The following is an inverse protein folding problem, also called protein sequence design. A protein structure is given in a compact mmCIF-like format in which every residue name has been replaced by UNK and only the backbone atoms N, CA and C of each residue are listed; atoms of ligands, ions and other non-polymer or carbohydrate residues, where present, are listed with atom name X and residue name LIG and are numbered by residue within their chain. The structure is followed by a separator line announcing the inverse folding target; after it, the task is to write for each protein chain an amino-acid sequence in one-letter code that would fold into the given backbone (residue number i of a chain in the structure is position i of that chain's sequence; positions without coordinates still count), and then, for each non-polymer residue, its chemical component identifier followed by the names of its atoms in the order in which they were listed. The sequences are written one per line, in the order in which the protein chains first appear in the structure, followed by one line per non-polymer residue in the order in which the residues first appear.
data_IF_778728872468
#
_entry.id   IF_778728872468
#
_cell.length_a   1.000
_cell.length_b   1.000
_cell.length_c   1.000
_cell.angle_alpha   90.00
_cell.angle_beta   90.00
_cell.angle_gamma   90.00
#
_symmetry.space_group_name_H-M   'P 1'
#
loop_
_entity.id
_entity.type
_entity.pdbx_description
1 polymer ?
#
# COMPACT_ATOMS: atom_id res chain seq x y z
N UNK A 1 -8.26 2.68 14.45
CA UNK A 1 -9.28 3.99 14.66
C UNK A 1 -9.85 4.36 13.37
N UNK A 2 -11.63 4.74 13.17
CA UNK A 2 -11.74 5.59 12.22
C UNK A 2 -12.05 6.71 11.84
N UNK A 3 -11.37 7.21 10.80
CA UNK A 3 -11.28 9.01 10.77
C UNK A 3 -12.67 9.20 9.68
N UNK A 4 -13.03 10.75 10.65
CA UNK A 4 -14.28 11.09 10.28
C UNK A 4 -14.01 12.31 9.35
N UNK A 5 -14.66 12.54 7.97
CA UNK A 5 -14.27 13.57 6.82
C UNK A 5 -16.07 13.48 6.22
N UNK A 6 -16.17 14.60 5.29
CA UNK A 6 -17.05 14.86 4.54
C UNK A 6 -16.71 14.34 3.57
N UNK A 7 -17.27 13.45 3.08
CA UNK A 7 -16.92 12.43 1.74
C UNK A 7 -18.28 12.87 0.61
N UNK A 8 -18.01 13.16 -0.51
CA UNK A 8 -18.81 13.87 -1.37
C UNK A 8 -18.05 12.93 -2.61
N UNK A 9 -19.24 11.68 -2.69
CA UNK A 9 -19.63 10.69 -3.69
C UNK A 9 -20.16 11.27 -4.81
N UNK A 10 -19.45 10.42 -6.03
CA UNK A 10 -20.05 10.22 -7.38
C UNK A 10 -20.35 8.99 -7.70
N UNK A 11 -21.28 8.60 -8.54
CA UNK A 11 -21.64 7.01 -9.17
C UNK A 11 -22.07 7.45 -10.43
N UNK A 12 -21.84 6.47 -10.82
CA UNK A 12 -22.64 6.65 -12.31
C UNK A 12 -23.83 6.58 -12.21
N UNK A 13 -25.15 6.24 -11.54
CA UNK A 13 -26.37 6.11 -11.75
C UNK A 13 -26.77 7.03 -10.39
N UNK A 14 -26.11 7.94 -9.67
CA UNK A 14 -26.71 8.61 -8.90
C UNK A 14 -26.09 10.40 -8.79
N UNK A 15 -27.31 11.44 -8.27
CA UNK A 15 -26.34 12.54 -8.01
C UNK A 15 -25.58 12.54 -6.92
N UNK A 16 -24.83 13.42 -7.00
CA UNK A 16 -23.64 13.26 -6.09
C UNK A 16 -24.19 13.53 -4.36
N UNK A 17 -23.64 12.72 -4.05
CA UNK A 17 -24.31 12.63 -2.27
C UNK A 17 -22.95 13.00 -1.43
N UNK A 18 -23.62 14.04 -0.56
CA UNK A 18 -22.42 14.68 0.48
C UNK A 18 -22.40 13.66 2.18
N UNK A 19 -21.88 13.41 2.59
CA UNK A 19 -22.04 12.24 4.03
C UNK A 19 -20.93 12.72 4.82
N UNK A 20 -21.55 12.95 6.05
CA UNK A 20 -19.72 12.62 7.03
C UNK A 20 -19.75 10.95 7.21
N UNK A 21 -18.75 10.50 6.64
CA UNK A 21 -18.30 9.59 6.89
C UNK A 21 -16.94 8.99 7.63
N UNK A 22 -17.54 7.81 8.26
CA UNK A 22 -15.88 7.49 9.27
C UNK A 22 -15.34 6.29 8.02
N UNK A 23 -13.92 6.65 7.86
CA UNK A 23 -12.88 5.68 7.12
C UNK A 23 -12.20 4.88 7.67
N UNK A 24 -11.97 3.86 7.46
CA UNK A 24 -11.61 2.83 8.83
C UNK A 24 -10.59 2.24 8.03
N UNK A 25 -10.12 2.48 6.51
CA UNK A 25 -9.00 1.54 5.36
C UNK A 25 -7.91 2.57 5.58
N UNK A 26 -7.02 1.97 4.40
CA UNK A 26 -5.67 2.73 4.61
C UNK A 26 -6.13 4.26 4.08
N UNK A 27 -6.97 4.74 3.39
CA UNK A 27 -7.24 6.17 3.10
C UNK A 27 -7.63 7.14 4.39
N UNK A 28 -8.49 6.36 5.19
CA UNK A 28 -8.90 6.74 6.93
C UNK A 28 -7.61 7.30 7.61
N UNK A 29 -6.23 6.29 7.54
CA UNK A 29 -5.30 6.18 8.57
C UNK A 29 -4.42 7.22 7.79
N UNK A 30 -4.41 7.78 6.40
CA UNK A 30 -3.91 8.40 5.51
C UNK A 30 -4.42 9.71 5.73
N UNK A 31 -5.68 10.09 5.93
CA UNK A 31 -6.11 11.18 5.95
C UNK A 31 -6.51 11.62 7.31
N UNK A 32 -6.46 11.08 8.41
CA UNK A 32 -5.51 11.38 9.60
C UNK A 32 -4.56 11.96 9.55
N UNK A 33 -3.18 10.83 9.29
CA UNK A 33 -2.29 11.98 9.10
C UNK A 33 -1.86 13.36 8.71
N UNK A 34 -2.19 13.28 7.31
CA UNK A 34 -2.08 14.28 7.04
C UNK A 34 -3.44 15.64 7.27
N UNK A 35 -4.54 15.47 8.40
CA UNK A 35 -4.99 16.26 9.00
C UNK A 35 -6.62 16.72 7.73
N UNK A 36 -6.99 15.76 6.87
CA UNK A 36 -7.52 16.21 6.00
C UNK A 36 -9.56 15.92 5.99
N UNK A 37 -9.89 17.22 5.28
CA UNK A 37 -11.35 17.20 5.90
C UNK A 37 -12.34 16.91 5.11
N UNK A 38 -12.05 16.15 3.77
CA UNK A 38 -13.20 16.20 2.09
C UNK A 38 -12.63 15.58 1.35
N UNK A 39 -13.05 14.52 1.49
CA UNK A 39 -12.40 13.39 0.04
C UNK A 39 -14.17 13.43 -1.09
N UNK A 40 -13.40 13.88 -2.25
CA UNK A 40 -13.90 13.56 -3.34
C UNK A 40 -13.42 12.07 -3.76
N UNK A 41 -14.83 11.19 -3.53
CA UNK A 41 -14.77 9.71 -4.01
C UNK A 41 -15.92 9.30 -5.46
N UNK A 42 -15.27 9.26 -6.45
CA UNK A 42 -15.41 9.12 -7.58
C UNK A 42 -15.32 7.74 -8.35
N UNK A 43 -16.48 7.17 -8.29
CA UNK A 43 -17.24 5.85 -8.52
C UNK A 43 -17.02 5.49 -9.91
N UNK A 44 -16.42 5.00 -11.09
CA UNK A 44 -15.99 4.45 -11.96
C UNK A 44 -17.32 3.12 -12.82
N UNK A 45 -18.13 2.43 -11.10
CA UNK A 45 -18.79 1.46 -11.80
C UNK A 45 -17.86 0.22 -12.19
N UNK A 46 -18.52 -1.24 -11.26
CA UNK A 46 -17.50 -2.16 -11.69
C UNK A 46 -17.83 -3.03 -12.96
N UNK A 47 -16.90 -3.23 -13.00
CA UNK A 47 -16.61 -4.19 -14.24
C UNK A 47 -18.13 -5.45 -14.40
N UNK A 48 -18.17 -6.16 -13.07
CA UNK A 48 -19.33 -7.30 -12.52
C UNK A 48 -20.63 -6.71 -12.99
N UNK A 49 -20.88 -5.47 -12.55
CA UNK A 49 -22.12 -4.88 -12.99
C UNK A 49 -22.21 -4.64 -14.53
N UNK A 50 -21.18 -4.79 -15.24
CA UNK A 50 -21.46 -4.68 -16.66
C UNK A 50 -21.52 -5.97 -17.28
N UNK A 51 -21.20 -7.17 -16.64
CA UNK A 51 -21.12 -8.70 -17.15
C UNK A 51 -22.35 -9.02 -17.02
N UNK A 52 -22.75 -8.76 -15.71
CA UNK A 52 -24.49 -9.07 -15.32
C UNK A 52 -25.56 -8.44 -15.97
N UNK A 53 -24.94 -7.44 -16.55
CA UNK A 53 -26.33 -6.84 -17.71
C UNK A 53 -26.12 -7.73 -19.09
N UNK A 54 -24.87 -8.22 -19.60
CA UNK A 54 -24.81 -9.17 -21.03
C UNK A 54 -25.56 -10.22 -21.08
N UNK A 55 -26.66 -10.45 -21.40
CA UNK A 55 -27.24 -12.02 -21.28
C UNK A 55 -25.95 -12.92 -21.69
N UNK A 56 -26.34 -14.03 -21.01
CA UNK A 56 -25.63 -15.24 -20.86
C UNK A 56 -24.93 -16.18 -22.08
N UNK A 57 -25.33 -15.30 -23.67
CA UNK A 57 -24.81 -16.03 -24.93
C UNK A 57 -23.70 -16.55 -25.21
N UNK A 58 -22.58 -17.83 -24.97
CA UNK A 58 -21.61 -17.90 -25.44
C UNK A 58 -20.07 -17.28 -25.73
N UNK A 59 -20.02 -17.22 -24.17
CA UNK A 59 -18.61 -16.45 -24.11
C UNK A 59 -17.09 -17.37 -24.50
N UNK A 60 -17.47 -18.68 -25.26
CA UNK A 60 -16.51 -19.27 -25.54
C UNK A 60 -15.79 -19.34 -26.92
N UNK A 61 -16.49 -18.33 -27.76
CA UNK A 61 -16.25 -18.10 -29.25
C UNK A 61 -15.96 -16.87 -29.92
N UNK A 62 -15.82 -15.81 -29.20
CA UNK A 62 -15.80 -14.10 -30.01
C UNK A 62 -14.93 -13.42 -29.37
N UNK A 63 -13.63 -13.64 -29.13
CA UNK A 63 -12.57 -12.70 -29.09
C UNK A 63 -12.26 -12.02 -30.62
N UNK A 64 -13.91 -11.57 -31.13
CA UNK A 64 -13.69 -10.82 -32.23
C UNK A 64 -14.35 -9.46 -31.42
N UNK A 65 -13.48 -8.31 -31.52
CA UNK A 65 -13.70 -6.80 -31.72
C UNK A 65 -14.93 -6.53 -31.41
N UNK A 66 -15.65 -6.59 -30.15
CA UNK A 66 -17.18 -5.76 -30.53
C UNK A 66 -16.58 -4.39 -30.15
N UNK A 67 -17.19 -3.11 -31.10
CA UNK A 67 -17.04 -2.23 -30.43
C UNK A 67 -17.56 -1.57 -30.10
N UNK A 68 -16.63 -1.39 -28.78
CA UNK A 68 -16.75 -0.28 -27.55
C UNK A 68 -17.61 1.02 -27.61
N UNK A 69 -19.02 0.87 -27.72
CA UNK A 69 -19.56 1.79 -27.72
C UNK A 69 -20.48 2.19 -26.48
N UNK A 70 -20.63 1.13 -25.39
CA UNK A 70 -21.29 1.18 -24.09
C UNK A 70 -19.89 1.63 -23.26
N UNK A 71 -20.39 2.34 -22.49
CA UNK A 71 -21.37 3.70 -22.64
C UNK A 71 -21.03 5.40 -22.58
N UNK A 72 -20.41 5.70 -23.73
CA UNK A 72 -20.16 7.40 -23.90
C UNK A 72 -21.01 8.27 -22.84
N UNK A 73 -22.53 7.69 -22.81
CA UNK A 73 -23.10 8.39 -22.22
C UNK A 73 -23.10 8.66 -20.30
N UNK A 74 -22.71 7.21 -20.30
CA UNK A 74 -22.20 6.85 -18.32
C UNK A 74 -21.14 8.03 -18.22
N UNK A 75 -20.42 7.80 -19.30
CA UNK A 75 -18.84 8.89 -19.04
C UNK A 75 -19.25 10.51 -18.78
N UNK A 76 -20.14 10.70 -19.64
CA UNK A 76 -20.41 12.21 -19.55
C UNK A 76 -21.61 12.75 -18.56
N UNK A 77 -22.33 11.41 -17.94
CA UNK A 77 -22.87 11.73 -16.51
C UNK A 77 -21.96 12.41 -15.11
N UNK A 78 -21.08 10.92 -15.35
CA UNK A 78 -19.93 11.34 -14.09
C UNK A 78 -19.26 13.00 -13.92
N UNK A 79 -18.35 12.82 -15.53
CA UNK A 79 -17.63 13.60 -15.58
C UNK A 79 -18.15 15.17 -15.73
N UNK A 80 -19.52 15.35 -16.29
CA UNK A 80 -20.38 16.85 -16.04
C UNK A 80 -20.63 16.64 -14.38
N UNK A 81 -21.39 15.92 -13.44
CA UNK A 81 -20.77 15.77 -12.23
C UNK A 81 -19.52 16.45 -11.34
N UNK A 82 -18.78 15.88 -11.81
CA UNK A 82 -17.37 16.07 -11.40
C UNK A 82 -17.10 17.35 -11.70
N UNK A 83 -16.96 18.11 -12.49
CA UNK A 83 -17.09 19.23 -13.22
C UNK A 83 -18.03 20.37 -12.50
N UNK A 84 -18.98 19.84 -12.01
CA UNK A 84 -20.07 20.81 -11.13
C UNK A 84 -19.74 20.73 -10.21
N UNK A 85 -18.86 19.57 -9.20
CA UNK A 85 -18.89 19.99 -7.80
C UNK A 85 -17.16 20.90 -7.79
N UNK A 86 -16.21 20.69 -8.61
CA UNK A 86 -15.13 20.88 -8.87
C UNK A 86 -14.96 22.98 -8.86
N UNK A 87 -16.26 23.14 -9.96
CA UNK A 87 -16.27 24.46 -9.90
C UNK A 87 -16.99 25.61 -9.04
N UNK A 88 -18.17 24.54 -7.71
CA UNK A 88 -18.80 25.11 -6.95
C UNK A 88 -17.87 25.01 -6.12
N UNK A 89 -16.53 24.24 -5.89
CA UNK A 89 -15.86 24.44 -4.34
C UNK A 89 -14.80 25.30 -5.10
N UNK A 90 -14.16 25.56 -6.44
CA UNK A 90 -13.41 26.99 -6.46
C UNK A 90 -13.76 28.32 -6.84
N UNK A 91 -15.51 28.27 -7.00
CA UNK A 91 -16.00 29.50 -6.85
C UNK A 91 -16.71 30.05 -5.31
N UNK A 92 -16.21 29.14 -4.23
CA UNK A 92 -16.53 29.38 -3.25
C UNK A 92 -18.30 29.77 -2.87
N UNK A 93 -19.16 28.86 -4.10
CA UNK A 93 -20.69 29.08 -4.07
C UNK A 93 -20.82 28.00 -3.23
N UNK A 94 -20.47 26.98 -2.90
CA UNK A 94 -20.80 25.66 -2.39
C UNK A 94 -21.08 26.56 -0.95
N UNK A 95 -21.87 25.87 0.26
CA UNK A 95 -21.82 26.40 1.54
C UNK A 95 -20.29 26.64 2.32
N UNK A 96 -20.65 27.84 3.07
CA UNK A 96 -19.14 28.51 3.47
C UNK A 96 -18.65 27.49 4.58
N UNK A 97 -19.31 26.61 5.08
CA UNK A 97 -19.15 25.49 6.17
C UNK A 97 -18.48 24.36 5.24
N UNK A 98 -18.22 24.19 3.94
CA UNK A 98 -17.68 23.11 3.43
C UNK A 98 -16.41 23.42 2.94
N UNK A 99 -15.51 22.61 3.74
CA UNK A 99 -13.90 22.60 3.58
C UNK A 99 -13.50 22.53 2.15
N UNK A 100 -12.31 23.06 1.70
CA UNK A 100 -11.22 22.43 0.26
C UNK A 100 -11.75 20.86 0.40
N UNK A 101 -11.97 20.54 -1.17
CA UNK A 101 -11.50 18.42 -1.55
C UNK A 101 -9.77 19.00 -1.18
N UNK A 102 -9.82 18.16 -0.59
CA UNK A 102 -8.19 17.82 0.15
C UNK A 102 -7.74 16.71 -0.20
N UNK A 103 -8.71 15.77 -0.36
CA UNK A 103 -8.47 14.08 -0.82
C UNK A 103 -9.42 13.85 -2.02
N UNK A 104 -8.61 12.83 -3.05
CA UNK A 104 -9.39 12.30 -3.78
C UNK A 104 -9.03 10.64 -4.55
N UNK A 105 -10.44 10.06 -4.08
CA UNK A 105 -10.33 8.28 -4.37
C UNK A 105 -10.86 8.37 -5.65
N UNK A 106 -10.57 7.76 -6.70
CA UNK A 106 -10.54 7.01 -8.04
C UNK A 106 -11.33 5.37 -8.14
N UNK A 107 -12.19 5.09 -8.40
CA UNK A 107 -12.63 3.79 -7.86
C UNK A 107 -12.94 3.46 -9.58
N UNK A 108 -12.42 1.55 -9.23
CA UNK A 108 -12.96 0.83 -10.41
C UNK A 108 -11.70 1.57 -12.32
N UNK A 109 -10.74 1.85 -11.44
CA UNK A 109 -10.31 2.63 -12.82
C UNK A 109 -9.75 1.47 -13.69
N UNK A 110 -10.17 0.87 -15.39
CA UNK A 110 -10.57 0.08 -16.15
C UNK A 110 -9.08 0.18 -16.74
N UNK A 111 -8.46 -0.98 -17.20
CA UNK A 111 -7.06 -1.18 -18.76
C UNK A 111 -7.53 -0.05 -19.59
N UNK A 112 -8.71 0.34 -20.43
CA UNK A 112 -9.08 0.98 -21.18
C UNK A 112 -9.63 1.92 -20.62
N UNK A 113 -10.12 2.69 -19.95
CA UNK A 113 -10.59 3.61 -19.56
C UNK A 113 -10.07 4.49 -18.05
N UNK A 114 -8.50 4.09 -17.86
CA UNK A 114 -7.66 4.99 -17.29
C UNK A 114 -7.86 6.37 -17.38
N UNK A 115 -8.19 7.28 -16.25
CA UNK A 115 -8.84 8.64 -16.02
C UNK A 115 -9.17 8.98 -17.13
N UNK A 116 -10.07 9.22 -18.49
CA UNK A 116 -10.02 9.08 -19.27
C UNK A 116 -10.06 10.66 -19.50
N UNK A 117 -9.08 11.30 -20.35
CA UNK A 117 -8.91 12.16 -20.50
C UNK A 117 -9.92 13.04 -20.23
N UNK A 118 -10.89 13.37 -20.40
CA UNK A 118 -12.15 14.17 -20.05
C UNK A 118 -12.28 14.56 -18.15
N UNK A 119 -12.23 12.93 -17.59
CA UNK A 119 -12.13 13.14 -16.17
C UNK A 119 -11.40 13.73 -15.54
N UNK A 120 -9.82 13.43 -16.20
CA UNK A 120 -8.80 14.51 -15.47
C UNK A 120 -8.99 16.09 -15.79
N UNK A 121 -9.37 16.21 -16.83
CA UNK A 121 -9.86 17.54 -16.75
C UNK A 121 -10.90 18.33 -16.53
N UNK A 122 -11.29 17.41 -15.71
CA UNK A 122 -12.86 18.09 -15.12
C UNK A 122 -12.56 18.16 -13.40
N UNK A 123 -11.31 17.51 -13.25
CA UNK A 123 -10.78 17.65 -11.64
C UNK A 123 -9.79 18.40 -11.35
N UNK A 124 -9.38 19.52 -12.63
CA UNK A 124 -8.64 20.64 -12.73
C UNK A 124 -8.88 21.72 -12.20
N UNK A 125 -7.81 22.48 -11.03
CA UNK A 125 -7.60 22.96 -10.07
C UNK A 125 -8.09 22.37 -8.93
N UNK A 126 -8.05 21.34 -8.92
CA UNK A 126 -8.22 20.54 -6.93
C UNK A 126 -7.08 20.61 -6.98
N UNK A 127 -6.97 20.48 -5.66
CA UNK A 127 -4.98 19.98 -4.89
C UNK A 127 -5.40 19.26 -3.66
N UNK A 128 -5.88 17.92 -4.34
CA UNK A 128 -5.56 16.70 -3.42
C UNK A 128 -3.84 16.86 -2.62
N UNK A 129 -3.88 16.21 -1.43
CA UNK A 129 -2.88 15.94 -0.77
C UNK A 129 -2.78 14.30 -0.56
N UNK A 130 -4.03 14.01 -0.73
CA UNK A 130 -3.99 12.31 -0.78
C UNK A 130 -4.96 12.33 -1.97
N UNK A 131 -3.95 10.91 -3.09
CA UNK A 131 -4.66 10.55 -3.74
C UNK A 131 -4.35 9.02 -3.80
N UNK A 132 -6.28 8.44 -3.57
CA UNK A 132 -6.40 6.77 -3.97
C UNK A 132 -6.61 6.54 -5.15
N UNK A 133 -5.79 5.63 -5.29
CA UNK A 133 -6.50 4.85 -6.87
C UNK A 133 -6.48 3.50 -6.95
N UNK A 134 -7.99 2.96 -7.01
CA UNK A 134 -8.60 1.53 -6.73
C UNK A 134 -8.95 1.06 -8.32
N UNK A 135 -7.72 0.40 -8.41
CA UNK A 135 -8.29 -0.63 -10.10
C UNK A 135 -8.46 -2.02 -9.20
N UNK A 136 -9.17 -2.70 -9.83
CA UNK A 136 -9.46 -3.97 -9.96
C UNK A 136 -8.54 -4.90 -10.32
N UNK A 137 -8.94 -6.14 -10.59
CA UNK A 137 -7.92 -7.30 -10.56
C UNK A 137 -7.25 -7.57 -11.80
N UNK A 138 -6.29 -7.26 -11.53
CA UNK A 138 -5.32 -7.53 -13.31
C UNK A 138 -5.75 -6.19 -14.33
N UNK A 139 -5.88 -4.90 -13.51
CA UNK A 139 -6.20 -3.71 -14.39
C UNK A 139 -5.16 -2.62 -13.88
N UNK A 140 -4.82 -1.99 -15.14
CA UNK A 140 -3.09 -1.01 -15.83
C UNK A 140 -3.87 0.06 -15.02
N UNK A 141 -2.89 0.99 -14.70
CA UNK A 141 -3.09 1.76 -13.69
C UNK A 141 -2.24 3.13 -14.30
N UNK A 142 -2.93 4.45 -15.05
CA UNK A 142 -1.88 5.67 -15.46
C UNK A 142 -1.71 6.95 -14.51
N UNK A 143 -0.66 7.52 -14.62
CA UNK A 143 -0.61 8.63 -13.96
C UNK A 143 -0.61 9.36 -15.28
N UNK A 144 -0.30 9.65 -16.42
CA UNK A 144 -0.01 10.65 -17.05
C UNK A 144 -1.07 11.37 -17.52
N UNK A 145 -2.22 11.01 -17.89
CA UNK A 145 -3.41 11.83 -17.90
C UNK A 145 -3.27 12.78 -17.00
N UNK A 146 -2.94 12.58 -15.74
CA UNK A 146 -3.16 13.77 -14.63
C UNK A 146 -1.70 14.86 -15.44
N UNK A 147 -1.07 13.95 -15.96
CA UNK A 147 0.47 15.23 -16.05
C UNK A 147 0.18 16.12 -17.19
N UNK A 148 -1.47 16.39 -17.58
CA UNK A 148 -1.86 17.06 -18.41
C UNK A 148 -2.84 18.45 -17.91
N UNK A 149 -2.79 18.26 -16.14
CA UNK A 149 -3.83 19.08 -15.56
C UNK A 149 -2.73 20.53 -15.53
N UNK A 150 -3.83 21.59 -15.74
CA UNK A 150 -3.17 23.35 -15.86
C UNK A 150 -2.79 23.39 -14.31
N UNK A 151 -3.26 22.56 -13.39
CA UNK A 151 -3.35 22.88 -11.85
C UNK A 151 -2.23 21.32 -11.19
N UNK A 152 -1.18 21.01 -11.31
CA UNK A 152 -0.93 20.09 -10.87
C UNK A 152 -1.41 19.51 -9.35
N UNK A 153 -1.51 18.35 -9.20
CA UNK A 153 -2.00 17.49 -7.65
C UNK A 153 -0.50 18.05 -6.98
N UNK A 154 -0.38 18.57 -5.62
CA UNK A 154 0.37 18.13 -4.62
C UNK A 154 0.33 17.16 -3.71
N UNK A 155 0.06 15.96 -4.24
CA UNK A 155 0.01 15.01 -3.48
C UNK A 155 1.20 14.25 -2.47
N UNK A 156 1.16 14.37 -1.64
CA UNK A 156 2.07 13.88 -0.49
C UNK A 156 1.59 12.74 -0.28
N UNK A 157 0.54 11.94 0.04
CA UNK A 157 0.45 10.53 -0.04
C UNK A 157 -0.27 10.10 -1.00
N UNK A 158 0.38 8.89 -1.75
CA UNK A 158 -0.30 7.99 -2.77
C UNK A 158 -0.82 6.59 -2.36
N UNK A 159 -2.19 6.23 -2.48
CA UNK A 159 -2.51 4.77 -2.38
C UNK A 159 -2.41 4.32 -3.58
N UNK A 160 -2.11 2.97 -4.33
CA UNK A 160 -2.67 2.50 -5.41
C UNK A 160 -3.28 0.90 -4.69
N UNK A 161 -4.47 0.80 -5.14
CA UNK A 161 -4.75 -0.83 -4.80
C UNK A 161 -5.18 -1.37 -6.22
N UNK A 162 -4.97 -3.23 -6.47
CA UNK A 162 -5.42 -3.60 -7.18
C UNK A 162 -4.41 -3.61 -8.19
N UNK A 163 -3.73 -2.82 -8.67
CA UNK A 163 -3.15 -2.57 -10.27
C UNK A 163 -2.37 -3.39 -10.46
N UNK A 164 -2.00 -4.12 -11.47
CA UNK A 164 -0.76 -5.53 -11.97
C UNK A 164 0.01 -4.53 -13.09
N UNK A 165 -0.26 -3.49 -13.35
CA UNK A 165 0.79 -2.70 -13.99
C UNK A 165 0.47 -1.26 -13.80
N UNK A 166 1.66 -0.12 -13.82
CA UNK A 166 1.31 1.01 -13.12
C UNK A 166 2.21 1.90 -14.45
N UNK A 167 1.96 2.64 -15.25
CA UNK A 167 2.22 4.02 -15.77
C UNK A 167 2.63 5.09 -15.35
N UNK A 168 3.74 5.54 -14.84
CA UNK A 168 3.55 7.39 -15.34
C UNK A 168 4.77 7.55 -15.75
N UNK A 169 5.15 8.73 -16.59
CA UNK A 169 5.82 9.44 -16.64
C UNK A 169 6.67 10.11 -16.00
N UNK A 170 8.19 9.61 -15.87
CA UNK A 170 9.64 9.68 -14.99
C UNK A 170 9.73 11.04 -15.15
N UNK A 171 8.97 12.13 -15.91
CA UNK A 171 9.18 13.49 -15.77
C UNK A 171 8.17 14.32 -15.29
N UNK A 172 7.10 13.36 -14.61
CA UNK A 172 5.87 14.20 -14.05
C UNK A 172 6.28 14.76 -12.62
N UNK A 173 5.98 15.73 -12.63
CA UNK A 173 6.43 16.92 -11.58
C UNK A 173 5.19 16.71 -10.66
N UNK A 174 3.95 15.83 -10.65
CA UNK A 174 3.06 16.14 -9.85
C UNK A 174 3.51 15.13 -8.88
N UNK A 175 4.14 14.00 -8.94
CA UNK A 175 4.39 13.28 -7.46
C UNK A 175 5.54 13.66 -6.62
N UNK A 176 6.55 15.04 -7.13
CA UNK A 176 7.53 15.73 -6.71
C UNK A 176 7.65 15.70 -5.25
N UNK A 177 5.94 16.26 -4.41
CA UNK A 177 5.56 15.86 -3.36
C UNK A 177 5.58 15.50 -2.77
N UNK A 178 5.62 13.91 -3.09
CA UNK A 178 4.98 12.62 -2.83
C UNK A 178 6.34 12.04 -1.74
N UNK A 179 5.82 12.30 -0.10
CA UNK A 179 6.58 11.39 0.69
C UNK A 179 6.25 9.98 1.13
N UNK A 180 4.91 9.66 1.06
CA UNK A 180 4.21 8.83 1.31
C UNK A 180 4.05 7.63 -0.15
N UNK A 181 4.27 6.12 -0.26
CA UNK A 181 3.40 5.50 -1.23
C UNK A 181 2.89 3.85 -0.19
N UNK A 182 1.79 3.79 -0.75
CA UNK A 182 1.15 2.44 0.18
C UNK A 182 0.91 2.08 -1.43
N UNK A 183 1.39 0.80 -1.49
CA UNK A 183 0.68 -0.33 -3.02
C UNK A 183 -0.39 -1.48 -1.96
N UNK A 184 -1.12 -1.73 -2.20
CA UNK A 184 -2.30 -2.51 -1.77
C UNK A 184 -3.03 -3.64 -2.84
N UNK A 185 -2.59 -5.29 -2.60
CA UNK A 185 -2.87 -5.72 -3.57
C UNK A 185 -1.87 -5.54 -5.21
N UNK A 186 -1.08 -5.32 -5.61
CA UNK A 186 -0.57 -4.53 -6.57
C UNK A 186 0.51 -5.49 -6.40
N UNK A 187 0.97 -6.18 -8.25
CA UNK A 187 1.52 -6.54 -8.78
C UNK A 187 2.44 -6.15 -9.80
N UNK A 188 3.44 -6.84 -10.25
CA UNK A 188 3.91 -6.74 -11.77
C UNK A 188 4.16 -4.98 -11.88
N UNK A 189 4.06 -4.32 -11.32
CA UNK A 189 4.73 -3.07 -11.27
C UNK A 189 6.01 -2.62 -11.71
N UNK A 190 6.44 -2.21 -12.69
CA UNK A 190 7.63 -1.61 -13.27
C UNK A 190 7.91 -0.57 -12.94
N UNK A 191 9.43 -0.61 -12.34
CA UNK A 191 9.95 0.35 -11.65
C UNK A 191 10.25 1.97 -12.31
N UNK A 192 9.64 1.92 -13.45
CA UNK A 192 10.20 3.54 -13.94
C UNK A 192 8.99 4.35 -13.72
N UNK A 193 7.50 4.12 -13.04
CA UNK A 193 7.04 5.02 -12.63
C UNK A 193 7.86 6.16 -11.50
N UNK A 194 8.45 5.60 -10.62
CA UNK A 194 9.10 6.62 -9.90
C UNK A 194 10.19 7.69 -10.18
N UNK A 195 10.06 8.57 -10.08
CA UNK A 195 10.97 9.95 -10.93
C UNK A 195 12.82 9.09 -9.57
N UNK A 196 13.71 9.54 -10.12
CA UNK A 196 14.74 9.41 -8.90
C UNK A 196 14.94 10.42 -7.97
N UNK A 197 13.88 11.79 -8.87
CA UNK A 197 14.14 13.06 -7.88
C UNK A 197 13.16 13.01 -6.81
N UNK A 198 12.31 12.12 -6.64
CA UNK A 198 11.04 11.56 -5.59
C UNK A 198 12.01 11.38 -4.31
N UNK A 199 11.50 12.29 -3.56
CA UNK A 199 11.89 12.47 -2.19
C UNK A 199 10.93 11.16 -1.16
N UNK A 200 10.27 10.20 -1.49
CA UNK A 200 10.03 9.51 -0.75
C UNK A 200 10.31 9.00 0.88
N UNK A 201 9.37 8.92 1.29
CA UNK A 201 9.84 8.57 2.76
C UNK A 201 9.68 7.44 3.45
N UNK A 202 8.21 7.24 3.03
CA UNK A 202 7.62 6.10 3.43
C UNK A 202 6.80 5.26 2.35
N UNK A 203 7.21 3.79 2.40
CA UNK A 203 7.44 3.01 1.58
C UNK A 203 6.18 1.97 2.18
N UNK A 204 4.60 1.81 1.86
CA UNK A 204 4.04 0.42 2.56
C UNK A 204 3.17 -0.47 1.05
N UNK A 205 3.92 -2.07 1.49
CA UNK A 205 3.56 -2.88 0.01
C UNK A 205 2.76 -4.06 0.90
N UNK A 206 1.78 -3.86 0.69
CA UNK A 206 0.71 -5.37 1.50
C UNK A 206 0.40 -5.93 0.05
N UNK A 207 0.83 -7.46 0.46
CA UNK A 207 0.09 -8.48 -0.35
C UNK A 207 0.71 -8.27 -2.08
N UNK A 208 0.58 -9.38 -2.12
CA UNK A 208 0.97 -9.67 -3.72
C UNK A 208 2.19 -9.38 -4.37
N UNK A 209 3.44 -10.36 -4.52
CA UNK A 209 4.66 -10.09 -4.71
C UNK A 209 5.34 -8.86 -4.33
N UNK A 210 5.12 -8.88 -2.87
CA UNK A 210 6.00 -7.25 -2.44
C UNK A 210 7.08 -7.65 -1.97
N UNK A 211 7.37 -8.60 -1.89
CA UNK A 211 9.10 -8.60 -2.27
C UNK A 211 9.88 -8.77 -3.25
N UNK A 212 8.91 -9.39 -4.59
CA UNK A 212 9.55 -9.23 -5.89
C UNK A 212 9.53 -7.54 -6.30
N UNK A 213 8.54 -7.05 -5.86
CA UNK A 213 8.09 -5.12 -6.30
C UNK A 213 9.57 -4.88 -5.62
N UNK A 214 10.44 -4.85 -4.24
CA UNK A 214 10.90 -4.15 -3.69
C UNK A 214 12.59 -4.85 -4.33
N UNK A 215 12.71 -6.02 -4.65
CA UNK A 215 13.74 -6.06 -5.49
C UNK A 215 13.83 -5.37 -6.96
N UNK A 216 12.52 -5.14 -7.63
CA UNK A 216 12.50 -4.53 -8.89
C UNK A 216 12.81 -2.67 -8.71
N UNK A 217 12.34 -2.74 -7.51
CA UNK A 217 12.87 -0.95 -7.17
C UNK A 217 14.05 -0.77 -6.92
N UNK A 218 14.66 -1.82 -6.03
CA UNK A 218 15.80 -1.46 -5.48
C UNK A 218 17.04 -2.02 -6.65
N UNK A 219 16.91 -3.12 -7.55
CA UNK A 219 17.59 -3.30 -9.07
C UNK A 219 17.72 -2.19 -10.35
N UNK A 220 16.26 -1.06 -9.92
CA UNK A 220 15.91 0.01 -10.96
C UNK A 220 15.55 1.35 -10.80
N UNK A 221 15.88 1.56 -9.38
CA UNK A 221 15.92 2.92 -9.07
C UNK A 221 16.79 3.14 -7.92
N UNK A 222 16.88 4.24 -7.34
CA UNK A 222 17.46 4.91 -6.21
C UNK A 222 16.35 5.15 -4.94
N UNK A 223 15.47 4.96 -5.15
CA UNK A 223 14.16 5.57 -4.63
C UNK A 223 14.17 4.80 -2.66
N UNK A 224 14.82 3.60 -2.62
CA UNK A 224 14.75 3.05 -1.27
C UNK A 224 16.10 3.56 -0.55
N UNK A 225 17.23 4.10 -1.33
CA UNK A 225 17.60 5.01 -0.13
C UNK A 225 17.55 5.71 0.77
N UNK A 226 16.43 6.12 0.50
CA UNK A 226 15.77 7.50 0.74
C UNK A 226 14.67 7.62 1.86
N UNK A 227 14.70 6.36 2.31
CA UNK A 227 13.54 5.56 2.73
C UNK A 227 13.66 5.66 4.57
N UNK A 228 12.91 6.36 4.99
CA UNK A 228 12.97 6.18 6.48
C UNK A 228 12.05 4.98 7.14
N UNK A 229 10.84 5.16 6.30
CA UNK A 229 9.67 4.15 6.94
C UNK A 229 9.53 2.75 5.88
N UNK A 230 9.85 1.78 6.01
CA UNK A 230 9.68 0.59 5.26
C UNK A 230 8.66 -0.47 6.01
N UNK A 231 7.25 -0.77 5.81
CA UNK A 231 6.26 -1.78 5.90
C UNK A 231 5.91 -2.84 4.81
N UNK A 232 6.35 -3.79 5.28
CA UNK A 232 6.12 -4.83 4.15
C UNK A 232 5.10 -5.80 4.90
N UNK A 233 3.95 -6.07 4.05
CA UNK A 233 2.91 -7.56 4.83
C UNK A 233 2.57 -7.97 3.07
N UNK A 234 2.61 -9.41 3.20
CA UNK A 234 3.10 -10.95 2.33
C UNK A 234 2.24 -11.81 3.18
N UNK A 235 1.22 -12.09 2.98
CA UNK A 235 0.55 -13.24 3.42
C UNK A 235 -0.07 -14.63 2.72
N UNK A 236 -0.30 -13.97 1.30
CA UNK A 236 -0.96 -14.53 0.17
C UNK A 236 -0.01 -15.63 -0.58
N UNK A 237 1.39 -15.83 -0.03
CA UNK A 237 2.33 -16.87 -0.76
C UNK A 237 2.75 -16.35 -2.29
N UNK A 238 2.33 -15.07 -2.81
CA UNK A 238 3.06 -14.78 -4.11
C UNK A 238 4.02 -14.48 -4.02
N UNK A 239 4.57 -14.04 -3.02
CA UNK A 239 6.39 -13.24 -2.65
C UNK A 239 7.50 -14.30 -3.65
N UNK A 240 8.53 -13.94 -4.20
CA UNK A 240 9.38 -14.70 -4.68
C UNK A 240 9.09 -15.49 -6.15
N UNK A 241 8.28 -15.53 -6.48
CA UNK A 241 8.09 -15.68 -7.80
C UNK A 241 8.69 -15.54 -8.93
N UNK A 242 9.83 -14.64 -8.79
CA UNK A 242 10.27 -13.88 -10.18
C UNK A 242 11.87 -13.58 -9.76
N UNK A 243 11.58 -13.61 -8.49
CA UNK A 243 13.32 -12.96 -7.18
C UNK A 243 13.60 -13.39 -6.73
N UNK A 244 15.32 -13.69 -6.49
CA UNK A 244 15.66 -14.62 -5.53
C UNK A 244 15.51 -14.34 -4.07
N UNK A 245 15.63 -14.73 -2.45
CA UNK A 245 15.30 -14.21 -1.59
C UNK A 245 16.59 -13.46 -1.46
N UNK A 246 17.47 -13.73 -1.76
CA UNK A 246 18.96 -13.30 -1.15
C UNK A 246 19.06 -12.05 -1.93
N UNK A 247 18.28 -11.45 -2.84
CA UNK A 247 18.60 -10.32 -3.77
C UNK A 247 17.12 -9.17 -2.65
N UNK A 248 16.11 -9.83 -2.17
CA UNK A 248 15.60 -9.09 -1.29
C UNK A 248 15.92 -8.73 0.00
N UNK A 249 16.81 -9.54 0.80
CA UNK A 249 17.55 -9.06 1.68
C UNK A 249 18.59 -7.96 1.36
N UNK A 250 18.94 -8.12 0.31
CA UNK A 250 20.42 -7.13 -0.32
C UNK A 250 19.68 -6.19 -0.49
N UNK A 251 18.48 -5.35 -0.78
CA UNK A 251 17.53 -4.82 -1.46
C UNK A 251 17.42 -4.01 0.04
N UNK A 252 16.75 -4.88 0.75
CA UNK A 252 16.90 -4.17 2.67
C UNK A 252 17.90 -3.51 3.09
N UNK A 253 19.04 -3.62 2.73
CA UNK A 253 20.72 -3.72 2.80
C UNK A 253 21.14 -2.00 2.32
N UNK A 254 19.79 -1.48 1.39
CA UNK A 254 20.45 -0.45 0.05
C UNK A 254 19.55 0.53 1.17
N UNK A 255 18.53 0.49 2.13
CA UNK A 255 17.84 1.49 2.55
C UNK A 255 18.71 2.31 3.61
N UNK A 256 19.25 2.92 3.97
CA UNK A 256 20.57 3.72 4.40
C UNK A 256 20.26 4.52 5.66
N UNK A 257 18.93 5.28 5.17
CA UNK A 257 17.99 6.34 5.99
C UNK A 257 17.28 5.62 6.52
N UNK A 258 17.03 4.25 6.88
CA UNK A 258 15.53 3.89 7.66
C UNK A 258 15.82 3.57 8.81
N UNK A 259 14.62 4.25 9.50
CA UNK A 259 14.57 4.14 10.60
C UNK A 259 13.37 3.29 11.54
N UNK A 260 12.01 2.85 10.62
CA UNK A 260 11.09 1.74 10.87
C UNK A 260 11.70 0.52 9.81
N UNK A 261 11.34 -0.68 9.98
CA UNK A 261 11.54 -1.47 9.27
C UNK A 261 10.22 -2.76 9.66
N UNK A 262 9.25 -3.00 9.18
CA UNK A 262 7.99 -3.28 9.85
C UNK A 262 8.00 -4.79 8.43
N UNK A 263 8.66 -6.06 8.75
CA UNK A 263 8.07 -7.22 8.20
C UNK A 263 6.89 -8.23 8.66
N UNK A 264 5.58 -8.13 8.01
CA UNK A 264 4.83 -9.11 7.73
C UNK A 264 4.32 -10.33 7.21
N UNK A 265 5.32 -11.64 7.18
CA UNK A 265 5.63 -12.46 5.92
C UNK A 265 5.43 -14.13 6.27
N UNK A 266 4.70 -14.63 5.49
CA UNK A 266 4.72 -15.71 5.00
C UNK A 266 5.19 -16.19 3.67
N UNK A 267 6.15 -17.12 4.09
CA UNK A 267 6.78 -17.42 2.95
C UNK A 267 6.35 -18.88 1.99
N UNK A 268 6.43 -18.61 0.82
CA UNK A 268 5.42 -19.95 -0.16
C UNK A 268 6.24 -20.86 -0.21
N UNK A 269 7.39 -21.58 0.12
CA UNK A 269 7.92 -23.09 0.15
C UNK A 269 8.49 -23.07 1.13
N UNK A 270 8.55 -24.13 1.34
CA UNK A 270 9.10 -25.38 2.55
C UNK A 270 10.62 -25.22 2.44
N UNK A 271 11.43 -25.12 3.64
CA UNK A 271 13.31 -24.70 3.23
C UNK A 271 13.60 -23.58 3.10
N UNK A 272 12.53 -22.02 2.71
CA UNK A 272 13.67 -20.76 2.81
C UNK A 272 13.16 -20.73 4.20
N UNK A 273 14.02 -19.66 4.95
CA UNK A 273 14.26 -19.24 6.26
C UNK A 273 15.17 -17.95 6.22
N UNK A 274 14.36 -17.21 6.90
CA UNK A 274 15.23 -15.55 7.33
C UNK A 274 15.85 -15.69 8.60
N UNK A 275 16.88 -16.56 8.18
CA UNK A 275 17.73 -16.58 9.82
C UNK A 275 18.87 -15.66 9.61
N UNK A 276 19.01 -15.50 8.15
CA UNK A 276 20.51 -14.48 7.79
C UNK A 276 19.58 -12.97 7.74
N UNK A 277 18.03 -12.68 7.91
CA UNK A 277 18.00 -11.57 8.22
C UNK A 277 18.80 -10.85 8.98
N UNK A 278 18.93 -10.73 10.29
CA UNK A 278 20.17 -9.82 11.32
C UNK A 278 21.16 -9.05 10.23
N UNK A 279 21.97 -10.25 9.32
CA UNK A 279 23.03 -9.90 8.81
C UNK A 279 22.58 -8.48 7.81
N UNK A 280 21.67 -8.37 7.22
CA UNK A 280 21.29 -7.41 6.41
C UNK A 280 20.54 -5.84 6.56
N UNK A 281 19.99 -6.04 8.09
CA UNK A 281 19.38 -5.20 8.74
C UNK A 281 20.40 -3.40 8.63
N UNK A 282 19.53 -2.44 7.94
CA UNK A 282 20.05 -1.29 8.11
C UNK A 282 21.00 -0.55 9.41
N UNK A 283 21.99 -0.34 9.65
CA UNK A 283 22.59 0.54 11.33
C UNK A 283 21.98 1.45 11.77
N UNK A 284 21.19 2.09 10.85
CA UNK A 284 20.57 3.51 11.07
C UNK A 284 18.38 3.20 11.59
N UNK A 285 18.82 1.97 11.66
CA UNK A 285 17.01 1.43 12.35
C UNK A 285 17.03 1.86 13.92
N UNK A 286 15.97 2.19 13.86
CA UNK A 286 15.30 2.33 14.80
C UNK A 286 13.92 1.56 15.55
N UNK A 287 13.60 1.35 14.91
CA UNK A 287 12.55 -0.10 15.23
C UNK A 287 12.42 -0.56 14.22
N UNK A 288 12.41 -2.74 14.59
CA UNK A 288 12.28 -3.41 13.96
C UNK A 288 10.81 -4.31 14.60
N UNK A 289 10.01 -4.25 13.61
CA UNK A 289 8.96 -5.40 13.74
C UNK A 289 9.06 -6.53 12.86
N UNK A 290 8.90 -7.88 12.82
CA UNK A 290 8.61 -8.80 12.34
C UNK A 290 7.56 -9.42 12.50
N UNK A 291 6.88 -10.22 12.16
CA UNK A 291 5.75 -10.72 12.09
C UNK A 291 6.22 -12.15 11.00
N UNK A 292 6.22 -12.97 11.16
CA UNK A 292 6.33 -14.23 10.78
C UNK A 292 5.59 -15.58 11.14
N UNK A 293 5.18 -16.87 10.02
CA UNK A 293 4.76 -17.71 10.21
C UNK A 293 5.29 -19.05 11.12
N UNK A 294 5.36 -19.53 11.60
CA UNK A 294 5.92 -20.62 12.43
C UNK A 294 7.29 -21.55 11.29
N UNK A 295 8.41 -21.56 11.80
CA UNK A 295 9.42 -21.88 10.69
C UNK A 295 9.82 -20.90 9.95
N UNK A 296 9.54 -19.44 9.99
CA UNK A 296 10.33 -18.82 9.14
C UNK A 296 11.26 -17.69 9.60
N UNK A 297 11.69 -18.34 11.00
CA UNK A 297 13.14 -18.45 11.29
C UNK A 297 13.19 -19.99 12.26
N UNK A 298 14.37 -20.55 11.44
CA UNK A 298 14.55 -21.87 11.83
C UNK A 298 15.50 -22.27 12.88
N UNK A 299 16.58 -20.98 12.75
CA UNK A 299 18.23 -21.20 13.76
C UNK A 299 17.86 -19.92 14.37
N UNK A 300 18.09 -19.79 15.52
CA UNK A 300 18.15 -18.73 16.61
C UNK A 300 19.86 -17.88 16.24
N UNK A 301 20.79 -18.91 16.20
CA UNK A 301 22.40 -18.78 16.14
C UNK A 301 22.55 -17.58 15.83
N UNK A 302 22.20 -17.31 14.45
CA UNK A 302 22.49 -15.67 13.95
C UNK A 302 21.75 -14.53 14.58
N UNK A 303 20.94 -14.75 14.69
CA UNK A 303 20.01 -13.54 16.08
C UNK A 303 20.95 -13.32 17.35
N UNK A 304 20.81 -14.56 17.96
CA UNK A 304 21.61 -13.93 18.92
C UNK A 304 23.28 -13.52 19.34
N UNK A 305 23.89 -14.13 17.72
CA UNK A 305 25.48 -13.95 17.82
C UNK A 305 25.16 -12.20 17.45
N UNK A 306 24.08 -11.69 16.88
CA UNK A 306 24.27 -10.60 16.67
C UNK A 306 24.16 -9.61 17.63
N UNK A 307 22.72 -9.85 18.01
CA UNK A 307 22.15 -9.21 19.66
C UNK A 307 23.43 -9.12 20.76
N UNK A 308 24.57 -10.08 20.68
CA UNK A 308 25.61 -10.44 21.53
C UNK A 308 26.70 -8.91 21.25
N UNK A 309 26.31 -8.44 19.92
CA UNK A 309 27.51 -7.22 19.24
C UNK A 309 26.79 -6.08 19.50
N UNK A 310 27.50 -5.07 20.59
CA UNK A 310 26.82 -4.18 20.79
C UNK A 310 27.25 -2.82 19.61
N UNK A 311 27.95 -3.48 18.78
CA UNK A 311 27.69 -2.61 17.20
C UNK A 311 26.54 -2.75 16.10
N UNK A 312 25.71 -3.41 16.45
CA UNK A 312 24.89 -4.35 15.27
C UNK A 312 23.76 -3.44 15.92
N UNK A 313 23.18 -2.84 15.14
CA UNK A 313 21.71 -1.59 15.38
C UNK A 313 22.09 -1.00 16.71
N UNK A 314 22.94 0.48 16.83
CA UNK A 314 23.21 1.14 17.61
C UNK A 314 22.25 2.24 17.72
N UNK A 315 21.18 2.59 17.05
CA UNK A 315 20.13 3.26 17.32
C UNK A 315 18.87 2.88 17.72
N UNK A 316 19.18 1.07 17.50
CA UNK A 316 17.56 0.78 18.19
C UNK A 316 17.60 0.71 19.65
N UNK A 317 15.52 1.47 19.21
CA UNK A 317 14.90 1.67 20.46
C UNK A 317 13.78 0.32 20.59
N UNK A 318 13.35 0.25 19.93
CA UNK A 318 12.15 -0.51 19.75
C UNK A 318 12.44 -1.94 18.65
N UNK A 319 11.77 -2.95 19.60
CA UNK A 319 11.83 -4.24 18.77
C UNK A 319 10.40 -4.99 19.02
N UNK A 320 10.01 -5.79 17.61
CA UNK A 320 9.44 -6.74 18.12
C UNK A 320 9.56 -8.13 17.32
N UNK A 321 9.25 -9.35 18.03
CA UNK A 321 9.67 -10.25 17.07
C UNK A 321 8.27 -11.47 17.38
N UNK A 322 7.60 -11.82 16.19
CA UNK A 322 6.27 -12.69 16.43
C UNK A 322 6.27 -13.86 15.02
N UNK A 323 6.38 -15.38 15.87
CA UNK A 323 6.53 -16.17 14.89
C UNK A 323 5.21 -17.17 15.31
N UNK A 324 4.06 -16.72 15.20
CA UNK A 324 2.56 -17.07 15.21
C UNK A 324 1.66 -16.81 14.12
N UNK A 325 2.27 -16.30 13.14
CA UNK A 325 1.58 -15.83 12.14
C UNK A 325 0.00 -17.14 11.73
N UNK A 326 -1.18 -17.35 11.84
CA UNK A 326 -1.85 -18.48 11.32
C UNK A 326 -1.94 -18.96 10.27
N UNK A 327 -1.69 -20.17 9.79
CA UNK A 327 -1.70 -20.77 8.52
C UNK A 327 -2.93 -20.94 7.50
N UNK A 328 -4.11 -20.71 8.77
CA UNK A 328 -5.61 -21.03 7.64
C UNK A 328 -5.82 -19.51 6.83
N UNK A 329 -6.38 -19.30 5.50
CA UNK A 329 -6.61 -18.14 4.69
C UNK A 329 -7.57 -17.65 5.35
N UNK A 330 -8.69 -18.18 6.30
CA UNK A 330 -9.81 -17.38 6.48
C UNK A 330 -9.39 -17.08 8.19
N UNK A 331 -8.18 -17.16 8.46
CA UNK A 331 -8.15 -16.67 9.79
C UNK A 331 -6.38 -15.59 9.78
N UNK A 332 -6.14 -15.78 8.13
CA UNK A 332 -5.13 -14.61 7.58
C UNK A 332 -5.92 -13.31 7.27
N UNK A 333 -6.96 -13.26 6.94
CA UNK A 333 -7.54 -11.88 6.50
C UNK A 333 -8.37 -11.40 8.17
N UNK A 334 -8.29 -12.43 8.84
CA UNK A 334 -9.03 -11.51 9.99
C UNK A 334 -7.80 -11.14 11.16
N UNK A 335 -6.49 -11.88 10.86
CA UNK A 335 -5.86 -11.40 12.11
C UNK A 335 -4.57 -9.94 11.68
N UNK A 336 -4.96 -9.03 12.37
CA UNK A 336 -3.91 -7.91 12.36
C UNK A 336 -2.58 -8.32 13.22
N UNK A 337 -1.77 -7.56 12.41
CA UNK A 337 -0.40 -7.52 13.48
C UNK A 337 -0.26 -7.52 14.45
N UNK A 338 0.59 -8.27 15.24
CA UNK A 338 0.49 -8.03 16.65
C UNK A 338 0.34 -7.34 18.07
N UNK A 339 1.37 -6.10 17.12
CA UNK A 339 1.19 -4.60 17.64
C UNK A 339 0.00 -3.89 17.31
N UNK A 340 -0.80 -4.02 16.43
CA UNK A 340 -2.52 -3.64 16.29
C UNK A 340 -3.83 -4.49 17.19
N UNK A 341 -2.94 -5.61 17.67
CA UNK A 341 -4.34 -6.14 18.08
C UNK A 341 -4.26 -5.34 19.94
N UNK A 342 -5.41 -4.42 20.06
CA UNK A 342 -5.49 -4.10 21.74
C UNK A 342 -6.09 -4.74 22.16
N UNK A 343 -6.15 -6.19 22.75
CA UNK A 343 -6.95 -6.67 23.18
C UNK A 343 -6.35 -8.17 23.76
N UNK A 344 -6.63 -8.44 25.09
CA UNK A 344 -5.39 -9.45 25.66
C UNK A 344 -6.13 -11.23 24.88
N UNK A 345 -7.61 -11.08 24.31
CA UNK A 345 -8.22 -12.04 23.91
C UNK A 345 -7.74 -12.81 22.57
N UNK A 346 -6.79 -11.72 21.70
CA UNK A 346 -6.33 -12.39 20.20
C UNK A 346 -5.53 -13.11 19.56
N UNK A 347 -4.40 -13.02 21.17
CA UNK A 347 -3.42 -13.90 20.81
C UNK A 347 -3.28 -15.86 20.78
N UNK A 348 -4.33 -16.34 20.43
CA UNK A 348 -4.73 -17.54 20.75
C UNK A 348 -4.37 -18.17 19.26
N UNK A 349 -3.52 -17.99 18.46
CA UNK A 349 -2.72 -18.77 17.47
C UNK A 349 -1.95 -20.30 17.70
N UNK A 350 -2.38 -21.10 16.79
CA UNK A 350 -1.66 -22.40 17.03
C UNK A 350 -0.22 -22.27 17.29
N UNK A 351 0.09 -22.19 18.39
CA UNK A 351 1.99 -22.15 19.01
C UNK A 351 2.41 -23.42 18.96
N UNK A 352 3.38 -23.81 18.13
CA UNK A 352 3.99 -25.18 17.85
C UNK A 352 5.43 -24.82 18.84
N UNK A 353 5.71 -25.72 19.72
CA UNK A 353 7.16 -25.94 20.77
C UNK A 353 8.14 -25.50 19.81
N UNK A 354 8.28 -25.51 18.44
CA UNK A 354 9.43 -25.11 17.89
C UNK A 354 9.79 -23.71 17.61
N UNK A 355 8.44 -23.09 17.48
CA UNK A 355 8.46 -21.81 16.80
C UNK A 355 8.52 -20.25 18.21
N UNK A 356 7.98 -21.17 19.05
CA UNK A 356 7.82 -21.01 20.83
C UNK A 356 9.36 -20.87 20.93
N UNK A 357 10.63 -21.45 21.07
CA UNK A 357 11.58 -21.99 21.12
C UNK A 357 12.78 -20.83 20.99
N UNK A 358 12.56 -20.79 19.22
CA UNK A 358 13.43 -19.95 18.56
C UNK A 358 13.08 -18.66 19.28
N UNK A 359 11.77 -17.54 19.05
CA UNK A 359 11.31 -16.67 19.51
C UNK A 359 11.71 -16.13 20.61
N UNK A 360 11.59 -17.22 21.79
CA UNK A 360 11.64 -17.19 22.83
C UNK A 360 13.34 -16.78 23.54
N UNK A 361 13.75 -17.87 22.81
CA UNK A 361 15.64 -17.27 22.59
C UNK A 361 15.90 -16.43 22.04
N UNK A 362 15.45 -15.64 20.93
CA UNK A 362 15.96 -14.25 20.52
C UNK A 362 15.64 -13.59 21.31
N UNK A 363 13.99 -13.21 21.66
CA UNK A 363 13.34 -12.80 22.74
C UNK A 363 14.42 -12.25 23.90
N UNK A 364 15.02 -13.83 24.26
CA UNK A 364 15.62 -13.64 25.87
C UNK A 364 16.63 -12.46 25.75
N UNK A 365 17.62 -13.03 24.23
CA UNK A 365 18.91 -12.72 24.07
C UNK A 365 18.70 -10.88 23.62
N UNK A 366 17.84 -10.32 23.54
CA UNK A 366 17.57 -9.13 23.64
C UNK A 366 17.30 -8.67 24.77
N UNK A 367 16.61 -9.20 25.88
CA UNK A 367 16.42 -8.56 26.98
C UNK A 367 18.01 -8.60 27.55
N UNK A 368 18.38 -9.70 27.51
CA UNK A 368 19.97 -10.24 27.82
C UNK A 368 21.10 -9.01 27.49
N UNK A 369 21.57 -8.49 26.13
CA UNK A 369 21.95 -8.15 25.93
C UNK A 369 22.05 -6.49 25.00
N UNK A 370 20.64 -5.96 25.29
CA UNK A 370 20.18 -5.36 24.75
C UNK A 370 19.26 -4.93 26.02
N UNK A 371 19.00 -4.18 27.26
CA UNK A 371 17.82 -4.00 28.08
C UNK A 371 17.54 -2.67 27.95
N UNK A 372 18.41 -1.99 27.54
CA UNK A 372 17.62 -0.71 27.01
C UNK A 372 16.72 -0.31 25.58
N UNK A 373 16.83 -1.54 25.30
CA UNK A 373 15.76 -1.74 23.96
C UNK A 373 13.93 -2.05 24.32
N UNK A 374 13.31 -1.49 24.25
CA UNK A 374 11.52 -1.16 24.62
C UNK A 374 11.26 -3.11 23.56
N UNK A 375 10.68 -3.84 24.23
CA UNK A 375 10.70 -5.08 23.81
C UNK A 375 8.91 -4.90 24.04
N UNK A 376 8.25 -4.65 22.48
CA UNK A 376 6.94 -5.05 22.57
C UNK A 376 6.56 -6.75 21.92
N UNK A 377 5.63 -7.06 23.04
CA UNK A 377 5.13 -8.32 23.38
C UNK A 377 4.29 -8.27 22.18
N UNK A 378 4.36 -9.49 21.43
CA UNK A 378 3.31 -9.73 20.31
C UNK A 378 1.89 -10.69 20.83
#
# INVERSE_FOLDING_TARGET
MGYTMITTTITANQLAQRVVQTHSNPLGEEAAKLGLHHLLEVDLGSHADREAQQPIGNWRRRVTKVPWNVSEWMKYGVVAQVRKIVRAVQDGRDDKDIPPIDALRLKNLWKYECPALPLSQSLDGLRPRLLELACGYEEYCSLREFGMLHTPFQVESLIITGACELEASSESTQLAHMTTLRLHFCCGLSPFFLSPALKLRTLQVEENDAMDTITRLSNCTHVLEGLEEFILTGTNECDLSSTEYWEFLASIQKMSHLRLLQLSQRLPFTGLALDALPEFLPQTLERFRFWGAPGTITDSTQWTQRLGAKSWLPSLQEFALSLDMPEEYAARIAVRAPWERTGEHESRGQQTTTSDNVCSEITRAMVEYRPEVVIIRA
#
